data_IF_699282626795
#
_entry.id   IF_699282626795
#
_cell.length_a   1.000
_cell.length_b   1.000
_cell.length_c   1.000
_cell.angle_alpha   90.00
_cell.angle_beta   90.00
_cell.angle_gamma   90.00
#
_symmetry.space_group_name_H-M   'P 1'
#
loop_
_entity.id
_entity.type
_entity.pdbx_description
1 polymer ?
#
# COMPACT_ATOMS: atom_id res chain seq x y z
N UNK A 1 -24.56 31.08 9.67
CA UNK A 1 -24.03 30.08 8.30
C UNK A 1 -23.72 29.03 8.73
N UNK A 2 -24.70 28.50 7.81
CA UNK A 2 -24.61 27.19 8.58
C UNK A 2 -24.04 25.94 7.64
N UNK A 3 -23.38 25.11 8.25
CA UNK A 3 -22.03 24.16 7.36
C UNK A 3 -22.80 22.81 7.36
N UNK A 4 -24.27 22.53 7.12
CA UNK A 4 -25.42 21.69 7.37
C UNK A 4 -24.98 21.32 6.09
N UNK A 5 -24.71 21.53 4.67
CA UNK A 5 -24.97 21.69 3.53
C UNK A 5 -23.63 21.39 3.03
N UNK A 6 -22.67 21.38 3.55
CA UNK A 6 -21.10 21.49 2.69
C UNK A 6 -20.90 19.67 3.18
N UNK A 7 -20.36 19.16 2.02
CA UNK A 7 -19.90 17.95 1.98
C UNK A 7 -19.00 17.52 3.11
N UNK A 8 -18.90 17.02 3.64
CA UNK A 8 -18.35 16.33 4.90
C UNK A 8 -16.96 16.00 4.24
N UNK A 9 -15.97 17.23 4.80
CA UNK A 9 -14.18 17.41 4.11
C UNK A 9 -13.74 16.04 4.14
N UNK A 10 -13.39 15.70 3.09
CA UNK A 10 -12.86 14.16 3.46
C UNK A 10 -11.11 14.76 3.85
N UNK A 11 -10.81 14.56 5.12
CA UNK A 11 -9.81 14.23 5.73
C UNK A 11 -8.52 14.06 4.35
N UNK A 12 -7.56 15.06 4.58
CA UNK A 12 -6.51 14.51 3.82
C UNK A 12 -5.67 13.57 4.72
N UNK A 13 -5.28 12.59 3.83
CA UNK A 13 -4.00 11.62 4.44
C UNK A 13 -2.98 12.58 5.28
N UNK A 14 -3.00 12.12 6.09
CA UNK A 14 -2.04 12.60 7.15
C UNK A 14 -0.49 12.73 6.79
N UNK A 15 0.41 14.30 6.32
CA UNK A 15 1.92 14.04 6.18
C UNK A 15 2.45 12.82 6.76
N UNK A 16 2.90 12.12 6.70
CA UNK A 16 3.96 11.15 6.83
C UNK A 16 5.53 11.90 7.37
N UNK A 17 6.42 11.60 7.86
CA UNK A 17 7.68 12.56 8.02
C UNK A 17 8.62 11.40 6.76
N UNK A 18 9.45 12.25 6.63
CA UNK A 18 10.57 11.75 5.75
C UNK A 18 9.87 11.77 3.80
N UNK A 19 8.06 11.52 3.90
CA UNK A 19 8.40 11.60 2.55
C UNK A 19 7.75 10.20 1.90
N UNK A 20 7.84 10.00 0.83
CA UNK A 20 7.80 8.26 0.24
C UNK A 20 8.97 8.26 -0.48
N UNK A 21 9.77 7.39 0.15
CA UNK A 21 11.16 6.86 -0.62
C UNK A 21 10.46 5.84 -1.89
N UNK A 22 11.18 6.17 -3.12
CA UNK A 22 10.72 5.23 -4.32
C UNK A 22 12.20 4.06 -3.88
N UNK A 23 11.18 3.03 -4.46
CA UNK A 23 12.29 2.08 -4.57
C UNK A 23 12.05 1.03 -5.52
N UNK A 24 13.15 0.61 -6.54
CA UNK A 24 12.97 -0.18 -7.55
C UNK A 24 13.40 -1.80 -6.99
N UNK A 25 12.22 -2.43 -7.38
CA UNK A 25 12.41 -3.90 -6.81
C UNK A 25 12.50 -4.69 -8.70
N UNK A 26 13.43 -5.93 -8.18
CA UNK A 26 13.36 -6.55 -9.39
C UNK A 26 12.90 -8.30 -9.29
N UNK A 27 11.79 -8.39 -9.92
CA UNK A 27 11.19 -9.77 -10.17
C UNK A 27 11.41 -10.12 -11.08
N UNK A 28 10.44 -11.77 -11.23
CA UNK A 28 10.23 -12.46 -12.53
C UNK A 28 9.53 -11.90 -12.99
N UNK A 29 9.69 -12.09 -13.97
CA UNK A 29 8.41 -11.94 -14.82
C UNK A 29 6.47 -12.38 -14.62
N UNK A 30 7.11 -13.29 -14.24
CA UNK A 30 5.63 -14.84 -13.64
C UNK A 30 4.70 -14.13 -12.26
N UNK A 31 5.72 -13.16 -11.67
CA UNK A 31 5.54 -12.79 -9.81
C UNK A 31 5.20 -11.63 -9.99
N UNK A 32 5.30 -10.93 -11.18
CA UNK A 32 4.99 -9.38 -11.92
C UNK A 32 3.97 -9.38 -12.12
N UNK A 33 3.27 -10.78 -12.80
CA UNK A 33 2.12 -10.87 -13.35
C UNK A 33 0.93 -11.13 -12.42
N UNK A 34 1.38 -11.92 -11.53
CA UNK A 34 0.79 -12.61 -10.04
C UNK A 34 0.21 -11.27 -9.48
N UNK A 35 1.27 -10.05 -9.18
CA UNK A 35 0.92 -8.68 -8.45
C UNK A 35 -0.08 -8.05 -9.12
N UNK A 36 -0.01 -8.20 -10.69
CA UNK A 36 -0.86 -7.37 -11.85
C UNK A 36 -2.53 -7.92 -11.72
N UNK A 37 -2.29 -9.13 -11.10
CA UNK A 37 -4.03 -9.73 -11.53
C UNK A 37 -4.35 -9.66 -9.87
N UNK A 38 -3.38 -9.53 -8.82
CA UNK A 38 -4.10 -9.02 -7.28
C UNK A 38 -4.22 -7.62 -7.34
N UNK A 39 -3.90 -6.73 -7.84
CA UNK A 39 -4.19 -5.52 -8.44
C UNK A 39 -5.53 -4.89 -8.93
N UNK A 40 -5.25 -5.61 -10.34
CA UNK A 40 -6.64 -5.76 -10.90
C UNK A 40 -7.63 -6.60 -9.88
N UNK A 41 -7.86 -7.25 -9.23
CA UNK A 41 -9.01 -7.83 -8.21
C UNK A 41 -9.59 -6.93 -6.90
N UNK A 42 -8.32 -6.44 -6.59
CA UNK A 42 -8.53 -5.81 -5.36
C UNK A 42 -8.88 -4.51 -5.80
N UNK A 43 -8.62 -3.99 -6.56
CA UNK A 43 -8.61 -2.25 -7.43
C UNK A 43 -7.36 -1.22 -6.27
N UNK A 44 -6.63 -2.13 -5.89
CA UNK A 44 -5.53 -1.68 -5.24
C UNK A 44 -4.09 -1.52 -6.50
N UNK A 45 -3.04 -0.09 -6.21
CA UNK A 45 -2.16 0.03 -6.96
C UNK A 45 -1.76 -0.81 -5.89
N UNK A 46 -0.42 -0.95 -7.83
CA UNK A 46 1.03 -2.16 -7.25
C UNK A 46 1.74 -1.92 -6.59
N UNK A 47 2.14 -1.01 -6.09
CA UNK A 47 2.82 -0.55 -4.76
C UNK A 47 2.06 -0.95 -3.64
N UNK A 48 1.10 -0.74 -4.08
CA UNK A 48 0.25 -0.59 -2.08
C UNK A 48 0.02 -2.46 -1.77
N UNK A 49 0.33 -3.35 -3.41
CA UNK A 49 0.30 -4.79 -3.24
C UNK A 49 1.39 -5.34 -2.77
N UNK A 50 2.42 -4.56 -3.28
CA UNK A 50 3.72 -4.69 -3.22
C UNK A 50 4.39 -4.45 -1.54
N UNK A 51 3.37 -3.21 -1.04
CA UNK A 51 3.93 -3.09 0.49
C UNK A 51 3.16 -4.18 1.46
N UNK A 52 2.08 -4.63 1.09
CA UNK A 52 1.97 -5.77 1.85
C UNK A 52 2.12 -6.60 2.00
N UNK A 53 2.31 -7.22 0.43
CA UNK A 53 3.30 -8.68 0.89
C UNK A 53 4.91 -8.27 1.49
N UNK A 54 5.01 -7.54 1.52
CA UNK A 54 6.96 -7.13 1.99
C UNK A 54 6.33 -7.15 3.95
N UNK A 55 5.17 -6.09 4.09
CA UNK A 55 4.92 -5.84 5.84
C UNK A 55 4.53 -7.39 6.60
N UNK A 56 3.58 -8.28 5.25
CA UNK A 56 3.30 -9.40 5.83
C UNK A 56 4.41 -10.44 6.30
N UNK A 57 5.70 -10.68 5.26
CA UNK A 57 6.49 -11.36 5.15
C UNK A 57 7.61 -11.24 6.56
N UNK A 58 7.66 -9.72 6.74
CA UNK A 58 8.58 -9.07 7.37
C UNK A 58 8.02 -9.64 9.17
N UNK A 59 6.88 -9.00 9.42
CA UNK A 59 5.86 -9.87 11.03
C UNK A 59 6.29 -10.93 10.80
N UNK A 60 6.28 -12.18 9.98
CA UNK A 60 6.29 -13.73 9.70
C UNK A 60 7.52 -13.84 10.02
N UNK A 61 8.72 -13.17 9.52
CA UNK A 61 9.69 -13.38 9.37
C UNK A 61 10.48 -13.15 11.18
N UNK A 62 9.77 -11.78 12.07
CA UNK A 62 9.84 -11.63 13.22
C UNK A 62 9.26 -12.56 14.28
N UNK A 63 7.97 -13.45 13.63
CA UNK A 63 7.94 -14.12 15.11
C UNK A 63 8.63 -14.83 15.13
N UNK A 64 9.16 -15.71 14.11
CA UNK A 64 10.16 -16.91 14.44
C UNK A 64 11.42 -16.93 14.94
N UNK A 65 12.17 -15.32 14.89
CA UNK A 65 13.03 -14.74 15.87
C UNK A 65 12.65 -14.92 17.40
N UNK A 66 11.72 -14.87 17.70
CA UNK A 66 11.09 -14.92 19.41
C UNK A 66 11.22 -16.43 19.66
#
# INVERSE_FOLDING_TARGET
>A
MSTEISPLNRQRSKKIDGGRVSCIVYLPKEEVRQIDETAKSTGLSRSSVIARIYYQGKEESNMKKE
#
